data_IF_209602056267
#
_entry.id   IF_209602056267
#
_cell.length_a   1.000
_cell.length_b   1.000
_cell.length_c   1.000
_cell.angle_alpha   90.00
_cell.angle_beta   90.00
_cell.angle_gamma   90.00
#
_symmetry.space_group_name_H-M   'P 1'
#
loop_
_entity.id
_entity.type
_entity.pdbx_description
1 polymer ?
#
# COMPACT_ATOMS: atom_id res chain seq x y z
N UNK A 1 -8.36 -13.25 -15.59
CA UNK A 1 -7.98 -14.39 -15.48
C UNK A 1 -9.18 -15.76 -15.61
N UNK A 2 -10.21 -15.72 -14.87
CA UNK A 2 -11.45 -16.53 -14.83
C UNK A 2 -12.35 -16.69 -16.35
N UNK A 3 -12.67 -15.25 -16.70
CA UNK A 3 -13.32 -14.69 -17.53
C UNK A 3 -12.54 -14.37 -19.17
N UNK A 4 -13.63 -14.36 -20.01
CA UNK A 4 -12.81 -14.04 -21.31
C UNK A 4 -12.53 -12.87 -21.69
N UNK A 5 -12.37 -11.76 -20.67
CA UNK A 5 -12.04 -9.79 -20.99
C UNK A 5 -10.66 -9.85 -21.16
N UNK A 6 -10.35 -9.05 -22.41
CA UNK A 6 -8.77 -8.65 -22.57
C UNK A 6 -8.68 -7.37 -22.05
N UNK A 7 -9.51 -6.64 -20.58
CA UNK A 7 -8.99 -5.91 -20.51
C UNK A 7 -7.37 -5.11 -20.60
N UNK A 8 -6.96 -3.94 -20.61
CA UNK A 8 -5.72 -3.26 -20.72
C UNK A 8 -5.41 -2.21 -19.14
N UNK A 9 -6.39 -2.31 -18.26
CA UNK A 9 -6.57 -1.34 -17.32
C UNK A 9 -5.25 -1.49 -16.27
N UNK A 10 -4.43 -0.66 -16.18
CA UNK A 10 -3.28 -0.87 -14.89
C UNK A 10 -2.57 0.73 -14.49
N UNK A 11 -2.08 0.60 -13.41
CA UNK A 11 -1.70 1.51 -13.38
C UNK A 11 -0.24 2.09 -13.71
N UNK A 12 0.23 3.26 -14.65
CA UNK A 12 1.41 3.28 -15.35
C UNK A 12 2.45 4.40 -14.08
N UNK A 13 3.47 3.78 -13.43
CA UNK A 13 4.29 4.50 -12.49
C UNK A 13 5.48 5.26 -13.25
N UNK A 14 5.49 6.98 -12.79
CA UNK A 14 6.37 7.37 -13.49
C UNK A 14 8.06 7.04 -13.39
N UNK A 15 8.63 7.69 -14.86
CA UNK A 15 10.05 6.81 -14.76
C UNK A 15 11.04 7.62 -14.19
N UNK A 16 10.77 8.62 -13.20
CA UNK A 16 11.51 9.23 -12.49
C UNK A 16 11.08 8.59 -10.75
N UNK A 17 12.14 7.37 -9.99
CA UNK A 17 11.95 6.25 -9.18
C UNK A 17 11.96 7.68 -7.31
N UNK A 18 12.92 8.56 -7.78
CA UNK A 18 13.14 8.97 -6.51
C UNK A 18 12.04 10.24 -5.70
N UNK A 19 11.79 10.44 -4.66
CA UNK A 19 10.79 11.26 -4.21
C UNK A 19 11.11 12.66 -5.13
N UNK A 20 10.01 13.35 -4.85
CA UNK A 20 9.32 14.73 -5.73
C UNK A 20 10.65 15.88 -5.05
N UNK A 21 11.04 17.11 -5.34
CA UNK A 21 11.27 17.57 -4.34
C UNK A 21 10.60 18.53 -3.81
N UNK A 22 9.45 18.92 -4.12
CA UNK A 22 8.41 19.53 -3.49
C UNK A 22 7.67 18.47 -2.13
N UNK A 23 8.05 17.41 -1.79
CA UNK A 23 7.47 16.21 -0.54
C UNK A 23 8.75 16.56 0.01
N UNK A 24 8.22 17.48 1.36
CA UNK A 24 9.23 17.87 2.54
C UNK A 24 8.95 16.34 3.71
N UNK A 25 8.05 15.43 3.31
CA UNK A 25 7.77 14.45 4.61
C UNK A 25 8.64 13.66 4.80
N UNK A 26 9.40 13.40 5.80
CA UNK A 26 11.08 12.10 6.37
C UNK A 26 10.67 10.75 5.97
N UNK A 27 11.10 10.13 5.64
CA UNK A 27 10.88 8.57 5.90
C UNK A 27 10.86 8.19 7.43
N UNK A 28 10.57 8.85 7.83
CA UNK A 28 10.51 8.40 9.33
C UNK A 28 8.65 8.63 9.51
N UNK A 29 8.50 9.54 9.06
CA UNK A 29 6.78 10.19 9.46
C UNK A 29 5.97 9.06 8.84
N UNK A 30 6.41 8.91 7.49
CA UNK A 30 6.00 7.85 6.50
C UNK A 30 5.89 6.58 7.27
N UNK A 31 6.79 6.05 7.68
CA UNK A 31 6.66 4.67 8.41
C UNK A 31 5.74 4.92 9.81
N UNK A 32 5.84 5.77 10.51
CA UNK A 32 4.88 6.31 11.72
C UNK A 32 3.30 6.36 10.84
N UNK A 33 2.69 6.64 10.31
CA UNK A 33 1.89 6.95 9.23
C UNK A 33 1.37 5.22 8.85
N UNK A 34 1.74 5.15 8.60
CA UNK A 34 2.01 3.40 8.03
C UNK A 34 1.63 2.44 9.12
N UNK A 35 2.16 2.38 10.24
CA UNK A 35 1.89 2.38 11.44
C UNK A 35 0.55 2.30 12.58
N UNK A 36 0.89 4.00 12.33
CA UNK A 36 -0.76 4.39 12.71
C UNK A 36 -1.99 3.89 12.15
N UNK A 37 -1.81 3.73 10.88
CA UNK A 37 -3.16 3.56 9.86
C UNK A 37 -3.29 1.94 10.12
N UNK A 38 -2.48 1.17 10.36
CA UNK A 38 -2.41 -0.59 10.60
C UNK A 38 -2.63 -0.61 11.50
N UNK A 39 -2.42 0.27 12.79
CA UNK A 39 -3.41 -0.08 13.85
C UNK A 39 -4.69 0.22 14.08
N UNK A 40 -4.74 1.14 13.47
CA UNK A 40 -6.49 1.49 13.02
C UNK A 40 -7.60 0.25 12.55
N UNK A 41 -6.68 -0.71 12.09
CA UNK A 41 -7.59 -2.19 11.02
C UNK A 41 -6.97 -1.86 9.56
N UNK A 42 -6.73 -1.01 9.16
CA UNK A 42 -6.36 -0.38 7.40
C UNK A 42 -5.72 -1.62 6.56
N UNK A 43 -6.17 -2.01 5.74
CA UNK A 43 -5.00 -3.11 4.77
C UNK A 43 -4.36 -2.37 4.44
N UNK A 44 -3.31 -3.39 4.01
CA UNK A 44 -2.05 -1.92 3.58
C UNK A 44 -1.88 -1.47 2.10
N UNK A 45 -3.12 -1.98 1.15
CA UNK A 45 -3.27 -1.38 -0.02
C UNK A 45 -4.02 -0.14 0.21
N UNK A 46 -5.09 -0.07 1.09
CA UNK A 46 -5.78 1.03 1.62
C UNK A 46 -5.06 2.04 2.15
N UNK A 47 -4.14 1.50 2.72
CA UNK A 47 -2.83 2.71 3.81
C UNK A 47 -2.38 3.55 2.27
N UNK A 48 -1.62 2.44 1.17
CA UNK A 48 -1.25 3.05 0.14
C UNK A 48 -2.18 4.24 -0.60
N UNK A 49 -3.78 3.85 -0.27
CA UNK A 49 -4.33 4.93 -1.38
C UNK A 49 -4.88 6.18 -0.50
N UNK A 50 -4.77 6.12 1.00
CA UNK A 50 -4.81 7.00 2.00
C UNK A 50 -3.68 7.95 1.99
N UNK A 51 -2.29 7.45 2.03
CA UNK A 51 -1.13 7.96 2.04
C UNK A 51 -1.05 8.99 0.41
N UNK A 52 -1.01 8.55 -0.62
CA UNK A 52 -1.27 8.94 -2.12
C UNK A 52 -2.53 10.20 -2.14
N UNK A 53 -3.74 9.81 -1.57
CA UNK A 53 -4.45 10.91 -1.60
C UNK A 53 -4.81 11.81 -0.78
N UNK A 54 -4.29 11.93 0.41
CA UNK A 54 -4.42 12.97 1.48
C UNK A 54 -3.15 12.98 1.77
N UNK A 55 -2.35 12.56 1.89
CA UNK A 55 -0.80 13.26 2.34
C UNK A 55 -0.12 13.38 1.15
N UNK A 56 0.03 13.56 0.18
CA UNK A 56 0.45 13.55 -1.45
C UNK A 56 1.59 12.76 -1.93
N UNK A 57 1.95 11.32 -0.79
CA UNK A 57 2.75 10.55 -0.89
C UNK A 57 2.49 9.81 -2.28
N UNK A 58 2.94 10.07 -3.72
CA UNK A 58 2.50 9.51 -4.80
C UNK A 58 3.38 7.85 -4.65
N UNK A 59 4.68 7.32 -4.09
CA UNK A 59 5.04 5.99 -3.72
C UNK A 59 5.87 6.06 -2.65
N UNK A 60 5.43 5.26 -1.74
CA UNK A 60 5.90 4.95 -0.35
C UNK A 60 7.05 4.19 -0.57
N UNK A 61 7.55 3.61 -1.62
CA UNK A 61 8.65 2.97 -2.03
C UNK A 61 9.62 4.15 -1.99
N UNK A 62 9.59 4.85 -3.10
CA UNK A 62 10.27 6.30 -3.16
C UNK A 62 10.77 6.81 -2.04
N UNK A 63 10.39 7.31 -1.39
CA UNK A 63 10.04 8.03 0.39
C UNK A 63 11.10 7.16 1.28
N UNK A 64 10.49 5.76 1.46
CA UNK A 64 11.38 4.83 2.31
C UNK A 64 11.99 3.75 1.87
N UNK A 65 12.09 3.77 0.75
CA UNK A 65 12.52 2.43 0.49
C UNK A 65 12.59 0.93 0.51
N UNK A 66 11.57 0.70 1.04
CA UNK A 66 10.65 -0.35 1.27
C UNK A 66 8.64 -0.70 0.80
N UNK A 67 8.29 -1.34 0.63
CA UNK A 67 6.90 -1.48 0.35
C UNK A 67 6.26 -1.45 1.57
N UNK A 68 4.78 -1.03 2.07
CA UNK A 68 4.20 -1.25 2.89
C UNK A 68 4.21 -2.22 3.78
N UNK A 69 3.86 -3.52 3.02
CA UNK A 69 3.69 -4.73 3.70
C UNK A 69 5.26 -5.08 4.05
N UNK A 70 6.28 -4.64 3.57
CA UNK A 70 7.85 -5.20 4.23
C UNK A 70 8.23 -3.89 5.75
N UNK A 71 7.37 -2.84 5.44
CA UNK A 71 7.38 -1.70 6.68
C UNK A 71 6.66 -2.39 7.92
N UNK A 72 5.95 -3.23 7.78
CA UNK A 72 4.51 -3.65 8.46
C UNK A 72 5.15 -4.57 9.16
N UNK A 73 5.66 -5.79 8.40
CA UNK A 73 6.31 -6.63 8.74
C UNK A 73 7.75 -6.95 9.87
N UNK A 74 8.34 -5.59 9.42
CA UNK A 74 9.24 -4.87 10.34
C UNK A 74 8.76 -4.44 11.75
N UNK A 75 7.70 -3.92 11.81
CA UNK A 75 7.13 -3.48 13.16
C UNK A 75 6.02 -4.94 13.60
N UNK A 76 6.10 -5.81 13.32
CA UNK A 76 5.35 -6.86 13.46
C UNK A 76 4.08 -6.57 13.37
N UNK A 77 3.39 -5.61 12.52
CA UNK A 77 2.22 -5.43 12.30
C UNK A 77 1.75 -6.11 10.84
N UNK A 78 2.29 -6.66 10.89
CA UNK A 78 2.08 -8.11 9.33
C UNK A 78 1.18 -8.83 9.40
N UNK A 79 -0.33 -8.46 8.74
CA UNK A 79 -0.94 -9.71 8.93
C UNK A 79 -0.90 -11.67 8.52
N UNK A 80 -1.25 -12.03 9.58
CA UNK A 80 -0.78 -13.94 8.87
C UNK A 80 -1.21 -14.26 7.78
N UNK A 81 -2.13 -13.78 6.64
CA UNK A 81 -2.50 -14.02 5.85
C UNK A 81 -2.58 -13.14 4.94
N UNK A 82 -2.19 -13.42 3.92
CA UNK A 82 -1.84 -12.13 2.77
C UNK A 82 -3.39 -11.19 2.79
N UNK A 83 -3.07 -10.39 2.05
CA UNK A 83 -4.54 -9.09 1.98
C UNK A 83 -5.52 -10.11 1.29
N UNK A 84 -4.83 -10.25 -0.05
CA UNK A 84 -5.09 -10.67 -1.51
C UNK A 84 -6.11 -12.39 -0.99
N UNK A 85 -5.51 -12.98 -0.77
CA UNK A 85 -5.87 -14.12 0.00
C UNK A 85 -7.07 -14.01 0.71
N UNK A 86 -6.94 -13.21 1.56
CA UNK A 86 -7.67 -13.02 3.14
C UNK A 86 -9.26 -12.17 2.45
N UNK A 87 -9.24 -11.31 0.69
CA UNK A 87 -10.32 -11.18 0.49
C UNK A 87 -10.67 -11.74 -0.75
N UNK A 88 -10.20 -12.79 -1.12
CA UNK A 88 -11.04 -14.13 -1.80
C UNK A 88 -11.65 -15.13 -1.06
N UNK A 89 -11.23 -15.21 0.25
CA UNK A 89 -11.88 -15.87 0.97
C UNK A 89 -12.96 -15.39 1.91
N UNK A 90 -12.80 -13.61 2.18
CA UNK A 90 -13.92 -13.22 2.47
C UNK A 90 -15.10 -13.31 1.35
N UNK A 91 -14.53 -12.98 -0.12
CA UNK A 91 -15.73 -12.68 -1.12
C UNK A 91 -16.75 -14.42 -1.16
N UNK A 92 -15.71 -15.90 -0.89
CA UNK A 92 -16.11 -17.04 -0.86
C UNK A 92 -17.08 -17.70 -0.24
N UNK A 93 -16.99 -16.86 1.34
CA UNK A 93 -18.11 -17.05 2.32
C UNK A 93 -18.98 -15.86 2.27
N UNK A 94 -19.04 -14.79 1.41
CA UNK A 94 -20.34 -14.08 1.55
C UNK A 94 -20.86 -14.59 0.49
N UNK A 95 -21.14 -16.11 -0.08
CA UNK A 95 -21.63 -16.01 -1.61
C UNK A 95 -22.14 -17.27 -0.37
#
# INVERSE_FOLDING_TARGET
MHSRGKGISTSALPYKRTPPFWLKISSQDVEENICKFAKKGLTPSQIGVILHDFHGIAQVKSVTGNKILRILKAHGLAPEIPEDLYHLIKKAVAI
#
